data_IF_352804595338
#
_entry.id   IF_352804595338
#
_cell.length_a   1.000
_cell.length_b   1.000
_cell.length_c   1.000
_cell.angle_alpha   90.00
_cell.angle_beta   90.00
_cell.angle_gamma   90.00
#
_symmetry.space_group_name_H-M   'P 1'
#
loop_
_entity.id
_entity.type
_entity.pdbx_description
1 polymer ?
#
# COMPACT_ATOMS: atom_id res chain seq x y z
N UNK A 1 19.30 -7.58 -12.00
CA UNK A 1 19.17 -7.15 -10.27
C UNK A 1 19.79 -8.79 -9.82
N UNK A 2 20.53 -8.99 -8.69
CA UNK A 2 20.55 -10.19 -8.20
C UNK A 2 18.89 -10.35 -7.52
N UNK A 3 18.36 -11.80 -7.17
CA UNK A 3 17.23 -12.41 -6.25
C UNK A 3 17.37 -11.27 -4.47
N UNK A 4 18.39 -11.14 -4.60
CA UNK A 4 18.41 -10.70 -3.13
C UNK A 4 18.31 -9.04 -3.39
N UNK A 5 18.68 -8.61 -3.99
CA UNK A 5 18.58 -6.98 -4.12
C UNK A 5 16.93 -7.10 -4.67
N UNK A 6 16.59 -7.95 -5.52
CA UNK A 6 14.98 -7.35 -5.87
C UNK A 6 13.72 -7.41 -4.53
N UNK A 7 14.23 -8.42 -3.50
CA UNK A 7 13.65 -9.08 -2.32
C UNK A 7 14.38 -7.50 -1.25
N UNK A 8 15.57 -6.89 -1.47
CA UNK A 8 15.45 -6.02 -0.53
C UNK A 8 14.62 -4.37 -1.49
N UNK A 9 14.86 -4.36 -2.18
CA UNK A 9 14.24 -3.23 -3.00
C UNK A 9 12.46 -3.26 -2.38
N UNK A 10 11.54 -4.18 -2.66
CA UNK A 10 10.43 -4.69 -2.36
C UNK A 10 10.35 -4.53 -0.64
N UNK A 11 11.03 -5.13 0.02
CA UNK A 11 10.93 -4.47 1.72
C UNK A 11 11.25 -3.59 1.89
N UNK A 12 12.46 -2.51 1.09
CA UNK A 12 12.36 -1.24 1.42
C UNK A 12 11.04 -0.67 0.71
N UNK A 13 10.40 -0.76 -0.05
CA UNK A 13 9.17 -0.25 -0.57
C UNK A 13 8.25 -0.39 0.18
N UNK A 14 7.74 -1.66 0.62
CA UNK A 14 6.90 -1.83 1.79
C UNK A 14 7.01 -1.27 2.75
N UNK A 15 8.39 -1.12 3.74
CA UNK A 15 8.28 -0.16 4.57
C UNK A 15 8.33 1.37 4.38
N UNK A 16 8.61 2.28 3.22
CA UNK A 16 8.09 3.43 2.73
C UNK A 16 6.50 3.46 2.63
N UNK A 17 6.09 2.86 2.32
CA UNK A 17 4.38 2.59 2.00
C UNK A 17 3.94 2.65 3.25
N UNK A 18 4.28 2.05 4.41
CA UNK A 18 3.72 1.24 5.71
C UNK A 18 4.33 2.39 6.92
N UNK A 19 5.65 3.21 6.69
CA UNK A 19 5.35 4.60 6.96
C UNK A 19 4.86 5.47 6.99
N UNK A 20 4.72 5.68 5.64
CA UNK A 20 4.09 7.33 4.89
C UNK A 20 2.51 7.16 5.19
N UNK A 21 2.27 5.94 5.40
CA UNK A 21 0.80 6.02 5.38
C UNK A 21 0.37 6.03 6.72
N UNK A 22 0.89 5.77 7.66
CA UNK A 22 0.63 5.79 9.09
C UNK A 22 1.14 7.14 9.48
N UNK A 23 2.24 8.29 9.08
CA UNK A 23 1.95 8.83 9.35
C UNK A 23 1.39 10.13 8.75
N UNK A 24 0.98 9.90 7.32
CA UNK A 24 -0.06 10.36 6.56
C UNK A 24 -1.69 10.98 7.55
N UNK A 25 -1.61 9.06 8.06
CA UNK A 25 -2.93 9.90 8.57
C UNK A 25 -2.93 9.99 9.93
N UNK A 26 -1.98 10.05 10.62
CA UNK A 26 -1.78 10.74 11.51
C UNK A 26 -2.10 12.33 11.19
N UNK A 27 -1.29 12.93 10.33
CA UNK A 27 -1.53 14.58 9.75
C UNK A 27 -2.27 14.80 9.70
N UNK A 28 -3.31 13.74 8.96
CA UNK A 28 -4.75 14.18 8.80
C UNK A 28 -6.04 13.92 9.39
N UNK A 29 -5.46 13.26 10.89
CA UNK A 29 -6.39 13.45 12.20
C UNK A 29 -7.27 14.64 12.01
N UNK A 30 -6.98 15.66 12.69
CA UNK A 30 -7.06 16.79 13.12
C UNK A 30 -8.12 16.95 12.19
N UNK A 31 -8.02 16.96 10.36
CA UNK A 31 -9.04 17.55 9.61
C UNK A 31 -10.05 16.95 9.52
N UNK A 32 -9.88 15.64 9.51
CA UNK A 32 -10.85 14.46 8.94
C UNK A 32 -11.88 14.54 10.19
N UNK A 33 -11.68 14.90 11.57
CA UNK A 33 -12.57 14.25 12.53
C UNK A 33 -13.17 15.92 13.17
N UNK A 34 -12.72 16.78 12.38
CA UNK A 34 -12.95 18.44 13.03
C UNK A 34 -13.14 19.20 11.77
N UNK A 35 -14.36 19.43 10.83
CA UNK A 35 -14.21 20.39 10.19
C UNK A 35 -14.05 21.48 10.57
N UNK A 36 -14.12 22.05 11.56
CA UNK A 36 -14.19 23.77 11.94
C UNK A 36 -12.49 23.61 12.36
N UNK A 37 -11.30 22.92 12.09
CA UNK A 37 -9.80 23.17 12.67
C UNK A 37 -9.00 23.57 11.47
N UNK A 38 -9.91 24.12 10.13
CA UNK A 38 -9.06 23.59 8.87
C UNK A 38 -8.13 24.80 9.00
N UNK A 39 -8.06 25.99 9.65
CA UNK A 39 -8.25 27.24 9.06
C UNK A 39 -6.69 27.69 10.00
N UNK A 40 -6.05 27.36 10.79
CA UNK A 40 -5.19 27.28 11.51
C UNK A 40 -3.45 27.29 10.62
N UNK A 41 -2.38 28.24 10.81
CA UNK A 41 -1.28 28.12 9.87
C UNK A 41 -0.66 26.26 10.37
N UNK A 42 -0.88 25.74 11.30
CA UNK A 42 -0.48 24.67 11.22
C UNK A 42 -1.36 23.40 11.10
N UNK A 43 -2.65 24.07 10.75
CA UNK A 43 -3.02 22.83 9.85
C UNK A 43 -2.95 22.80 8.47
N UNK A 44 -2.28 23.48 7.92
CA UNK A 44 -1.96 24.00 6.42
C UNK A 44 -0.20 23.27 6.40
N UNK A 45 0.41 23.11 7.15
CA UNK A 45 1.73 21.90 7.21
C UNK A 45 1.10 20.76 7.21
N UNK A 46 0.12 20.72 8.30
CA UNK A 46 -0.65 18.83 8.58
C UNK A 46 -0.93 18.56 7.23
N UNK A 47 -1.85 19.71 6.55
CA UNK A 47 -2.64 19.20 5.12
C UNK A 47 -1.17 19.17 4.14
N UNK A 48 0.23 19.63 3.96
CA UNK A 48 0.27 19.36 3.14
C UNK A 48 1.88 18.06 3.25
N UNK A 49 2.02 18.22 4.68
CA UNK A 49 2.95 16.63 4.96
C UNK A 49 2.30 15.45 4.74
N UNK A 50 0.51 15.85 5.07
CA UNK A 50 0.36 14.10 4.57
C UNK A 50 0.29 14.27 3.18
N UNK A 51 -0.63 15.16 2.32
CA UNK A 51 -0.42 15.05 0.90
C UNK A 51 0.70 14.37 0.62
N UNK A 52 2.36 14.96 1.41
CA UNK A 52 2.82 14.58 0.54
C UNK A 52 4.09 12.92 1.09
N UNK A 53 3.76 12.55 2.18
CA UNK A 53 3.59 11.45 2.71
C UNK A 53 2.31 10.60 1.85
N UNK A 54 1.18 10.84 1.29
CA UNK A 54 0.28 10.09 0.68
C UNK A 54 1.46 10.01 -0.91
N UNK A 55 1.02 10.81 -1.64
CA UNK A 55 2.40 10.21 -2.92
C UNK A 55 3.31 9.74 -2.64
N UNK A 56 4.29 9.82 -1.37
CA UNK A 56 5.09 8.69 -1.15
C UNK A 56 4.51 7.28 -1.16
N UNK A 57 3.45 7.30 -0.52
CA UNK A 57 2.94 6.16 -0.54
C UNK A 57 2.42 5.52 -1.74
N UNK A 58 1.97 6.19 -2.63
CA UNK A 58 1.41 5.62 -3.92
C UNK A 58 2.35 5.33 -4.87
N UNK A 59 3.78 6.17 -4.85
CA UNK A 59 5.27 5.78 -5.61
C UNK A 59 5.58 4.56 -5.37
N UNK A 60 5.31 4.31 -3.56
CA UNK A 60 5.80 2.76 -2.94
C UNK A 60 5.33 2.12 -3.03
N UNK A 61 3.78 2.01 -3.44
CA UNK A 61 2.66 0.83 -4.07
C UNK A 61 3.53 0.35 -5.70
N UNK A 62 3.42 1.51 -6.22
CA UNK A 62 4.22 0.92 -7.63
C UNK A 62 5.26 0.20 -7.54
N UNK A 63 6.61 0.74 -6.51
CA UNK A 63 7.46 0.55 -6.35
C UNK A 63 7.35 -1.30 -6.02
N UNK A 64 6.79 -1.48 -4.87
CA UNK A 64 6.43 -2.86 -4.69
C UNK A 64 5.94 -4.06 -5.74
N UNK A 65 4.78 -3.32 -6.23
CA UNK A 65 4.42 -3.93 -7.64
C UNK A 65 5.35 -4.65 -8.40
N UNK A 66 6.32 -3.63 -9.27
CA UNK A 66 7.37 -3.82 -9.94
C UNK A 66 8.72 -4.29 -9.66
N UNK A 67 8.94 -4.16 -8.18
CA UNK A 67 9.74 -4.79 -7.38
C UNK A 67 9.64 -6.20 -6.95
N UNK A 68 8.74 -6.89 -6.87
CA UNK A 68 8.17 -8.26 -6.98
C UNK A 68 7.96 -9.20 -8.13
N UNK A 69 7.42 -8.41 -9.24
CA UNK A 69 7.03 -8.68 -10.68
C UNK A 69 7.96 -9.77 -11.29
N UNK A 70 9.29 -9.31 -11.24
CA UNK A 70 10.45 -10.21 -12.35
C UNK A 70 10.09 -11.75 -11.40
N UNK A 71 9.69 -11.72 -10.04
CA UNK A 71 10.05 -13.19 -9.38
C UNK A 71 9.05 -13.77 -9.18
N UNK A 72 7.69 -12.78 -8.87
CA UNK A 72 6.35 -14.01 -8.58
C UNK A 72 5.42 -13.86 -10.09
N UNK A 73 6.31 -13.29 -11.24
CA UNK A 73 5.67 -14.11 -12.37
C UNK A 73 6.05 -15.39 -13.10
N UNK A 74 7.15 -15.61 -12.21
CA UNK A 74 7.77 -17.57 -12.22
C UNK A 74 6.57 -17.93 -11.56
N UNK A 75 6.31 -18.34 -10.64
CA UNK A 75 4.67 -19.02 -10.12
C UNK A 75 3.74 -18.81 -11.04
N UNK A 76 3.04 -17.56 -11.14
CA UNK A 76 1.97 -17.26 -12.38
C UNK A 76 2.03 -15.74 -12.93
N UNK A 77 2.18 -15.25 -14.29
CA UNK A 77 2.08 -14.13 -15.07
C UNK A 77 1.15 -13.40 -14.47
N UNK A 78 -0.15 -14.15 -14.76
CA UNK A 78 -1.07 -13.41 -15.13
C UNK A 78 -1.72 -12.78 -13.48
N UNK A 79 -1.51 -13.68 -12.10
CA UNK A 79 -1.30 -12.92 -10.68
C UNK A 79 -0.33 -11.90 -10.89
N UNK A 80 0.73 -12.10 -11.53
CA UNK A 80 2.06 -11.09 -11.13
C UNK A 80 1.41 -10.16 -11.96
N UNK A 81 0.91 -10.03 -12.79
CA UNK A 81 0.32 -8.62 -13.59
C UNK A 81 -0.80 -7.98 -12.99
N UNK A 82 -1.48 -8.95 -13.05
CA UNK A 82 -2.78 -8.53 -11.49
C UNK A 82 -2.23 -8.07 -10.63
N UNK A 83 -1.21 -8.41 -9.66
CA UNK A 83 -0.79 -7.69 -8.50
C UNK A 83 -0.08 -6.21 -9.05
N UNK A 84 0.46 -5.91 -10.05
CA UNK A 84 1.01 -4.40 -10.79
C UNK A 84 -0.14 -3.61 -11.03
N UNK A 85 -1.39 -4.37 -11.66
CA UNK A 85 -2.57 -3.13 -12.15
C UNK A 85 -3.19 -2.95 -10.61
N UNK A 86 -3.52 -3.52 -10.05
CA UNK A 86 -4.27 -3.37 -8.63
C UNK A 86 -2.96 -2.74 -8.01
N UNK A 87 -1.73 -3.07 -7.77
CA UNK A 87 -1.38 -1.89 -7.00
C UNK A 87 -1.24 -0.70 -7.64
N UNK A 88 -1.31 -0.55 -9.09
CA UNK A 88 -1.04 0.98 -9.74
C UNK A 88 -2.25 1.97 -9.58
N UNK A 89 -3.87 0.78 -9.43
CA UNK A 89 -4.87 1.44 -9.24
C UNK A 89 -5.33 1.99 -8.08
N UNK A 90 -4.18 1.48 -6.80
CA UNK A 90 -4.57 1.84 -5.63
C UNK A 90 -3.49 2.99 -5.46
N UNK A 91 -2.50 3.00 -6.19
CA UNK A 91 -1.92 4.19 -5.82
C UNK A 91 -2.84 5.82 -6.81
N UNK A 92 -2.98 4.89 -8.05
CA UNK A 92 -4.23 6.11 -8.43
C UNK A 92 -4.71 6.80 -7.78
N UNK A 93 -5.72 6.01 -7.46
CA UNK A 93 -6.79 6.22 -6.61
C UNK A 93 -6.22 7.07 -5.25
N UNK A 94 -5.43 6.88 -4.33
CA UNK A 94 -4.52 7.46 -3.81
C UNK A 94 -4.01 9.04 -3.83
N UNK A 95 -3.18 9.20 -5.17
CA UNK A 95 -3.14 10.61 -5.81
C UNK A 95 -4.36 11.39 -6.23
N UNK A 96 -5.47 10.68 -6.78
CA UNK A 96 -6.63 11.36 -6.87
C UNK A 96 -6.79 11.63 -5.76
N UNK A 97 -7.32 11.34 -4.35
CA UNK A 97 -7.71 11.41 -3.33
C UNK A 97 -7.01 12.57 -2.67
N UNK A 98 -5.33 12.96 -2.88
CA UNK A 98 -4.65 13.80 -2.39
C UNK A 98 -5.51 15.12 -3.03
N UNK A 99 -5.93 15.30 -4.25
CA UNK A 99 -6.71 16.48 -5.16
C UNK A 99 -7.32 17.15 -3.75
N UNK A 100 -8.41 17.13 -3.69
CA UNK A 100 -9.73 17.45 -2.76
C UNK A 100 -8.78 17.81 -1.89
N UNK A 101 -7.55 17.14 -0.90
CA UNK A 101 -6.97 18.28 0.43
C UNK A 101 -6.61 19.58 -0.35
N UNK A 102 -5.44 19.20 -1.17
CA UNK A 102 -5.00 20.25 -1.70
C UNK A 102 -6.06 21.72 -2.18
N UNK A 103 -6.78 21.10 -2.58
CA UNK A 103 -7.76 22.26 -2.73
C UNK A 103 -8.58 23.32 -1.71
N UNK A 104 -8.59 22.22 -0.95
CA UNK A 104 -9.02 22.99 0.31
C UNK A 104 -7.89 23.75 0.80
N UNK A 105 -6.64 23.70 0.76
CA UNK A 105 -5.33 24.95 0.56
C UNK A 105 -5.41 26.31 -0.09
N UNK A 106 -6.13 26.17 -1.57
CA UNK A 106 -6.38 27.12 -2.58
C UNK A 106 -7.73 27.86 -2.08
N UNK A 107 -8.82 27.60 -1.88
CA UNK A 107 -10.30 27.52 -1.53
C UNK A 107 -9.89 28.63 -0.08
N UNK A 108 -9.39 27.99 1.03
CA UNK A 108 -9.26 28.83 2.09
C UNK A 108 -8.58 30.29 1.99
N UNK A 109 -7.31 30.30 0.79
CA UNK A 109 -6.75 31.88 0.60
C UNK A 109 -7.88 32.49 -0.05
N UNK A 110 -8.57 32.35 -0.96
CA UNK A 110 -9.58 33.04 -1.59
C UNK A 110 -10.67 33.33 -1.52
N UNK A 111 -11.22 32.20 -0.30
CA UNK A 111 -12.81 32.23 -0.12
C UNK A 111 -13.17 32.57 1.86
N UNK A 112 -11.69 32.95 2.18
CA UNK A 112 -12.40 32.71 3.54
C UNK A 112 -13.03 33.61 4.40
N UNK A 113 -14.57 34.35 3.95
CA UNK A 113 -14.97 35.18 4.15
C UNK A 113 -16.93 35.00 3.83
N UNK A 114 -16.36 34.32 2.59
CA UNK A 114 -18.18 33.85 1.90
C UNK A 114 -19.16 32.56 2.53
N UNK A 115 -20.10 33.63 2.60
CA UNK A 115 -21.18 32.21 3.07
C UNK A 115 -21.21 31.21 1.71
N UNK A 116 -21.25 29.87 2.11
CA UNK A 116 -21.57 28.70 1.25
C UNK A 116 -20.06 28.11 1.18
N UNK A 117 -19.35 28.50 1.99
CA UNK A 117 -17.75 27.44 1.88
C UNK A 117 -17.53 26.30 2.70
N UNK A 118 -18.41 26.03 3.50
CA UNK A 118 -18.49 24.97 4.55
C UNK A 118 -19.15 23.86 3.96
N UNK A 119 -20.11 24.04 2.90
CA UNK A 119 -20.14 22.93 1.96
C UNK A 119 -19.24 22.44 1.12
N UNK A 120 -18.92 23.36 0.41
CA UNK A 120 -17.61 22.49 -0.70
C UNK A 120 -16.50 22.25 0.47
N UNK A 121 -16.18 22.64 1.55
CA UNK A 121 -14.92 21.98 2.14
C UNK A 121 -15.82 20.64 2.77
N UNK A 122 -17.17 20.41 2.99
CA UNK A 122 -17.45 18.87 3.30
C UNK A 122 -17.41 17.60 2.70
N UNK A 123 -17.85 18.62 0.80
CA UNK A 123 -17.72 17.66 0.01
C UNK A 123 -16.33 17.22 -0.23
N UNK A 124 -15.46 18.29 -0.35
CA UNK A 124 -13.84 17.64 -0.48
C UNK A 124 -13.33 16.51 0.76
N UNK A 125 -13.69 17.04 1.41
CA UNK A 125 -13.14 16.00 2.52
C UNK A 125 -13.74 14.50 2.53
N UNK A 126 -15.38 14.86 2.26
CA UNK A 126 -16.02 13.88 1.71
C UNK A 126 -15.21 12.84 0.78
N UNK A 127 -15.11 13.39 -0.42
CA UNK A 127 -14.62 12.67 -1.69
C UNK A 127 -12.93 12.23 -1.49
N UNK A 128 -11.88 12.81 -0.51
CA UNK A 128 -10.51 11.72 -0.31
C UNK A 128 -11.50 11.03 0.74
N UNK A 129 -12.29 11.18 1.52
CA UNK A 129 -12.66 9.85 2.19
C UNK A 129 -12.86 8.52 1.45
N UNK A 130 -13.92 8.64 0.55
CA UNK A 130 -14.31 7.54 -0.34
C UNK A 130 -12.82 7.12 -1.33
N UNK A 131 -12.08 8.08 -1.80
CA UNK A 131 -11.19 7.76 -2.12
C UNK A 131 -10.02 6.80 -1.34
N UNK A 132 -10.27 7.19 -0.25
CA UNK A 132 -9.43 6.20 1.05
C UNK A 132 -10.51 4.98 1.23
N UNK A 133 -11.50 5.11 1.06
CA UNK A 133 -12.07 3.45 1.23
C UNK A 133 -11.97 2.55 -0.11
N UNK A 134 -12.14 3.46 -1.55
CA UNK A 134 -11.99 2.86 -2.58
C UNK A 134 -10.60 2.01 -2.31
N UNK A 135 -9.50 2.73 -2.49
CA UNK A 135 -7.94 2.61 -2.79
C UNK A 135 -7.66 1.61 -1.28
N UNK A 136 -6.92 2.26 -0.30
CA UNK A 136 -6.52 1.79 0.44
C UNK A 136 -7.47 0.50 1.39
N UNK A 137 -8.55 0.60 1.59
CA UNK A 137 -9.46 -0.48 1.89
C UNK A 137 -9.96 -1.50 0.56
N UNK A 138 -10.59 -1.38 -0.33
CA UNK A 138 -10.95 -2.55 -0.90
C UNK A 138 -9.98 -2.54 -2.22
N UNK A 139 -9.40 -1.99 -2.40
CA UNK A 139 -8.57 -2.66 -3.76
C UNK A 139 -7.02 -2.72 -3.32
N UNK A 140 -6.74 -2.40 -2.22
CA UNK A 140 -5.76 -2.73 -1.20
C UNK A 140 -5.99 -4.89 -0.40
N UNK A 141 -7.36 -4.64 -0.09
CA UNK A 141 -7.75 -6.16 0.26
C UNK A 141 -7.37 -6.99 -0.91
N UNK A 142 -7.76 -6.29 -2.30
CA UNK A 142 -7.92 -7.29 -3.57
C UNK A 142 -6.31 -7.90 -3.59
N UNK A 143 -5.87 -6.94 -3.61
CA UNK A 143 -3.80 -6.61 -4.09
C UNK A 143 -3.62 -7.83 -2.86
N UNK A 144 -3.47 -7.49 -1.78
CA UNK A 144 -3.43 -8.26 -0.85
C UNK A 144 -3.52 -9.51 -0.78
N UNK A 145 -4.50 -9.96 -1.08
CA UNK A 145 -4.87 -11.38 -1.29
C UNK A 145 -4.25 -11.61 -2.60
N UNK A 146 -4.42 -10.91 -3.43
CA UNK A 146 -3.50 -11.73 -4.91
C UNK A 146 -2.02 -12.16 -4.56
N UNK A 147 -1.54 -11.17 -3.97
CA UNK A 147 -0.30 -11.53 -3.69
C UNK A 147 0.40 -12.69 -2.63
N UNK A 148 -0.45 -12.33 -1.47
CA UNK A 148 -0.47 -13.44 -0.38
C UNK A 148 -0.96 -14.89 -1.00
N UNK A 149 -1.93 -15.21 -1.96
CA UNK A 149 -2.21 -16.59 -2.61
C UNK A 149 -0.60 -17.04 -3.63
N UNK A 150 -0.15 -15.83 -4.13
CA UNK A 150 0.86 -15.99 -4.51
C UNK A 150 1.96 -16.52 -3.78
N UNK A 151 2.57 -15.84 -3.26
CA UNK A 151 3.62 -16.23 -2.45
C UNK A 151 3.22 -17.80 -1.08
N UNK A 152 2.09 -17.90 -0.93
CA UNK A 152 1.56 -19.48 -0.45
C UNK A 152 1.69 -20.34 -1.08
N UNK A 153 1.66 -20.20 -2.34
CA UNK A 153 1.98 -21.55 -3.70
C UNK A 153 3.12 -21.24 -3.82
N UNK A 154 3.85 -20.20 -4.18
CA UNK A 154 5.15 -20.36 -4.42
C UNK A 154 6.41 -20.81 -3.23
N UNK A 155 5.82 -20.72 -2.10
CA UNK A 155 6.02 -20.99 -0.80
C UNK A 155 8.04 -20.15 -0.60
N UNK A 156 7.70 -18.74 -1.18
CA UNK A 156 8.77 -18.14 -1.50
C UNK A 156 9.36 -17.58 0.04
N UNK A 157 8.11 -17.21 0.41
CA UNK A 157 8.60 -16.92 2.15
C UNK A 157 7.82 -18.01 3.36
N UNK A 158 7.98 -17.73 4.65
CA UNK A 158 7.84 -18.08 5.86
C UNK A 158 5.85 -18.34 5.46
N UNK A 159 5.40 -19.65 5.36
CA UNK A 159 3.52 -19.80 5.17
C UNK A 159 3.30 -19.33 6.45
N UNK A 160 3.69 -18.73 7.43
CA UNK A 160 2.40 -17.71 8.32
C UNK A 160 2.43 -16.54 7.87
N UNK A 161 3.29 -15.93 7.07
CA UNK A 161 3.70 -14.46 6.50
C UNK A 161 1.92 -14.43 4.94
N UNK A 162 1.92 -15.41 4.17
CA UNK A 162 0.95 -15.14 2.77
C UNK A 162 -0.44 -15.67 3.45
N UNK A 163 -0.75 -16.06 5.00
CA UNK A 163 -2.00 -16.84 5.71
C UNK A 163 -2.23 -15.41 6.48
N UNK A 164 -1.44 -14.84 6.67
CA UNK A 164 -1.94 -13.42 7.29
C UNK A 164 -2.18 -12.38 6.27
N UNK A 165 -1.71 -12.55 5.60
CA UNK A 165 -2.02 -11.75 3.98
C UNK A 165 -3.14 -11.88 3.42
N UNK A 166 -4.00 -13.07 3.25
CA UNK A 166 -4.99 -13.39 2.79
C UNK A 166 -5.95 -13.20 3.62
N UNK A 167 -6.33 -13.81 4.99
CA UNK A 167 -6.94 -13.36 6.45
C UNK A 167 -7.08 -11.69 6.26
N UNK A 168 -5.96 -10.80 6.43
CA UNK A 168 -5.98 -9.46 6.36
C UNK A 168 -6.09 -8.79 5.25
N UNK A 169 -5.89 -9.03 4.30
CA UNK A 169 -6.91 -8.79 2.56
C UNK A 169 -8.13 -8.78 3.03
N UNK A 170 -8.64 -10.29 3.11
CA UNK A 170 -10.07 -10.07 3.04
C UNK A 170 -10.62 -9.60 4.26
N UNK A 171 -10.00 -8.80 5.32
CA UNK A 171 -10.50 -8.38 6.36
C UNK A 171 -10.82 -6.69 6.13
N UNK A 172 -9.74 -6.29 5.48
CA UNK A 172 -9.58 -5.01 5.09
C UNK A 172 -10.73 -4.57 4.28
N UNK A 173 -11.03 -5.77 3.24
CA UNK A 173 -11.74 -5.49 1.94
C UNK A 173 -13.26 -5.62 2.76
N UNK A 174 -14.05 -6.69 3.17
CA UNK A 174 -14.78 -6.66 3.96
C UNK A 174 -15.28 -5.40 5.15
N UNK A 175 -13.92 -4.63 5.94
CA UNK A 175 -14.18 -3.40 6.51
C UNK A 175 -14.85 -2.04 5.52
N UNK A 176 -13.65 -2.33 4.21
CA UNK A 176 -14.11 -1.09 3.18
C UNK A 176 -15.66 -1.39 2.57
N UNK A 177 -16.03 -2.56 2.68
CA UNK A 177 -17.52 -2.50 2.28
C UNK A 177 -18.38 -2.26 3.13
N UNK A 178 -18.22 -2.69 4.21
CA UNK A 178 -18.95 -2.02 5.71
C UNK A 178 -19.20 -0.19 5.73
N UNK A 179 -17.79 0.03 5.30
CA UNK A 179 -17.34 1.68 5.52
C UNK A 179 -18.45 2.08 4.15
N UNK A 180 -18.11 1.75 2.68
CA UNK A 180 -19.20 2.13 1.63
C UNK A 180 -20.51 2.03 1.76
N UNK A 181 -21.18 1.08 2.46
CA UNK A 181 -22.84 0.81 2.90
C UNK A 181 -23.05 1.73 4.15
N UNK A 182 -21.98 2.00 4.88
CA UNK A 182 -22.15 3.26 5.96
C UNK A 182 -22.87 2.36 7.52
N UNK A 183 -21.92 0.76 7.02
CA UNK A 183 -22.30 0.23 8.32
C UNK A 183 -21.63 0.80 9.67
N UNK A 184 -20.20 0.75 9.77
CA UNK A 184 -19.20 1.22 10.16
C UNK A 184 -18.67 2.69 10.14
N UNK A 185 -18.20 3.44 10.83
CA UNK A 185 -17.25 4.54 10.61
C UNK A 185 -15.83 4.40 9.84
N UNK A 186 -15.61 4.98 8.93
CA UNK A 186 -14.09 5.12 8.39
C UNK A 186 -12.82 5.22 9.46
N UNK A 187 -13.32 6.18 10.53
CA UNK A 187 -12.41 6.15 11.74
C UNK A 187 -13.13 6.00 13.12
N UNK A 188 -13.32 4.42 13.17
CA UNK A 188 -13.61 3.91 14.54
C UNK A 188 -12.75 2.70 14.97
N UNK A 189 -12.84 2.41 16.39
CA UNK A 189 -12.14 1.49 16.98
C UNK A 189 -12.76 -0.49 15.95
N UNK A 190 -13.52 -0.11 15.29
CA UNK A 190 -13.91 -1.48 14.91
C UNK A 190 -12.85 -1.40 13.58
N UNK A 191 -12.82 -0.57 12.43
CA UNK A 191 -12.28 0.03 11.50
C UNK A 191 -10.55 -0.67 11.75
N UNK A 192 -10.06 0.34 13.12
CA UNK A 192 -8.79 0.20 13.32
C UNK A 192 -8.33 -1.08 13.40
N UNK A 193 -9.15 -1.93 13.71
CA UNK A 193 -8.88 -3.60 14.74
C UNK A 193 -8.62 -4.33 13.57
N UNK A 194 -9.77 -4.36 12.31
CA UNK A 194 -10.02 -5.13 11.31
C UNK A 194 -8.62 -4.44 10.16
N UNK A 195 -8.15 -3.71 10.54
CA UNK A 195 -6.73 -3.11 9.74
C UNK A 195 -5.45 -3.93 10.41
N UNK A 196 -5.68 -4.23 11.21
CA UNK A 196 -4.77 -4.52 12.62
C UNK A 196 -3.92 -5.86 11.42
N UNK A 197 -4.63 -7.28 11.00
CA UNK A 197 -3.65 -7.90 10.69
C UNK A 197 -3.06 -7.64 8.91
N UNK A 198 -3.72 -6.65 7.82
CA UNK A 198 -2.85 -6.47 6.94
C UNK A 198 -1.61 -5.48 6.89
N UNK A 199 -1.67 -4.56 8.01
CA UNK A 199 -0.65 -3.76 8.58
C UNK A 199 0.95 -4.83 9.45
N UNK A 200 0.24 -5.95 9.85
CA UNK A 200 1.29 -7.00 10.29
C UNK A 200 2.03 -7.72 9.05
N UNK A 201 0.89 -8.31 8.40
CA UNK A 201 0.81 -8.82 6.86
C UNK A 201 1.98 -8.25 6.25
N UNK A 202 1.67 -6.64 5.79
CA UNK A 202 2.78 -5.88 5.11
C UNK A 202 4.69 -5.59 5.82
N UNK A 203 4.08 -5.45 6.90
CA UNK A 203 5.69 -5.34 8.10
C UNK A 203 6.61 -6.81 8.14
N UNK A 204 5.69 -7.51 8.41
CA UNK A 204 6.44 -8.94 8.68
C UNK A 204 6.80 -9.39 7.18
N UNK A 205 6.16 -9.07 5.93
CA UNK A 205 6.84 -9.54 4.69
C UNK A 205 7.96 -8.19 4.01
N UNK A 206 7.86 -6.93 4.49
CA UNK A 206 8.88 -6.08 4.64
C UNK A 206 10.20 -6.31 5.31
N UNK A 207 10.13 -7.23 6.35
CA UNK A 207 11.09 -7.40 7.53
C UNK A 207 11.45 -8.91 6.62
N UNK A 208 10.86 -10.03 6.40
CA UNK A 208 11.51 -10.86 5.76
C UNK A 208 12.02 -10.61 4.46
N UNK A 209 11.49 -9.76 3.22
CA UNK A 209 12.00 -9.73 2.47
C UNK A 209 13.43 -8.95 2.47
N UNK A 210 13.40 -7.50 3.29
CA UNK A 210 14.79 -7.07 3.40
C UNK A 210 15.85 -7.83 3.97
N UNK A 211 15.43 -8.87 5.29
CA UNK A 211 16.67 -9.33 6.01
C UNK A 211 17.05 -10.95 5.15
N UNK A 212 16.00 -11.49 5.44
CA UNK A 212 16.35 -13.00 5.01
C UNK A 212 16.27 -13.14 3.06
N UNK A 213 15.54 -12.19 2.61
CA UNK A 213 15.28 -12.65 1.15
C UNK A 213 14.34 -13.10 0.73
N UNK A 214 14.00 -14.09 -0.54
CA UNK A 214 13.52 -14.95 -0.60
C UNK A 214 13.87 -16.51 -0.47
N UNK A 215 13.19 -17.44 -0.04
CA UNK A 215 14.03 -19.01 0.56
C UNK A 215 14.41 -19.54 -0.76
N UNK A 216 15.77 -19.90 -0.81
CA UNK A 216 16.25 -20.56 -1.75
C UNK A 216 15.90 -21.62 -2.43
N UNK A 217 15.35 -22.72 -1.69
CA UNK A 217 14.69 -23.87 -2.01
C UNK A 217 13.05 -23.69 -3.16
N UNK A 218 12.34 -22.24 -3.01
CA UNK A 218 11.19 -21.87 -3.79
C UNK A 218 11.88 -21.48 -4.90
N UNK A 219 13.02 -20.26 -4.82
CA UNK A 219 13.90 -20.34 -6.00
C UNK A 219 14.62 -21.20 -7.05
N UNK A 220 14.84 -21.99 -6.59
CA UNK A 220 15.24 -23.03 -7.68
C UNK A 220 13.98 -24.20 -7.92
N UNK A 221 12.87 -24.08 -7.65
CA UNK A 221 11.89 -24.77 -7.92
C UNK A 221 11.24 -23.88 -8.89
N UNK A 222 11.15 -22.86 -9.07
CA UNK A 222 10.94 -21.42 -10.03
C UNK A 222 11.28 -21.90 -10.79
N UNK A 223 12.84 -22.24 -10.96
CA UNK A 223 13.99 -22.03 -11.90
C UNK A 223 14.55 -20.22 -12.57
N UNK A 224 14.57 -19.99 -10.84
CA UNK A 224 15.43 -18.46 -10.48
C UNK A 224 16.59 -18.90 -10.17
N UNK A 225 17.78 -18.54 -10.85
CA UNK A 225 18.98 -18.47 -11.06
C UNK A 225 19.22 -17.93 -9.27
N UNK A 226 20.25 -18.99 -8.46
CA UNK A 226 20.62 -18.07 -7.42
C UNK A 226 22.41 -17.93 -7.89
N UNK A 227 22.73 -16.83 -7.02
CA UNK A 227 24.42 -16.59 -7.56
C UNK A 227 25.11 -17.91 -7.11
N UNK A 228 25.01 -19.00 -6.33
CA UNK A 228 25.27 -20.28 -6.19
C UNK A 228 25.87 -20.89 -7.30
N UNK A 229 24.70 -20.97 -8.06
CA UNK A 229 24.81 -21.68 -9.45
C UNK A 229 25.65 -21.33 -10.78
N UNK A 230 26.05 -20.21 -10.58
CA UNK A 230 26.78 -19.62 -11.60
C UNK A 230 28.47 -19.79 -10.90
N UNK A 231 28.76 -20.40 -10.24
CA UNK A 231 29.99 -20.62 -9.26
C UNK A 231 30.64 -21.98 -9.42
N UNK A 232 29.45 -23.12 -10.23
CA UNK A 232 29.87 -24.57 -10.66
C UNK A 232 29.43 -24.79 -12.05
N UNK A 233 29.36 -23.73 -12.65
CA UNK A 233 29.39 -24.08 -13.95
C UNK A 233 31.24 -23.99 -14.84
N UNK A 234 31.78 -25.12 -14.50
CA UNK A 234 33.04 -25.27 -15.12
C UNK A 234 33.24 -24.78 -16.50
N UNK A 235 33.95 -24.09 -16.50
CA UNK A 235 34.54 -24.27 -18.21
C UNK A 235 34.28 -25.16 -19.04
N UNK A 236 33.42 -25.30 -19.81
CA UNK A 236 33.50 -27.23 -20.63
C UNK A 236 33.02 -26.51 -22.14
N UNK A 237 33.55 -25.44 -22.89
CA UNK A 237 33.75 -24.94 -23.58
C UNK A 237 35.23 -24.75 -24.03
N UNK A 238 36.38 -25.26 -24.17
CA UNK A 238 37.79 -25.17 -25.28
C UNK A 238 38.17 -26.92 -25.61
N UNK A 239 37.38 -27.13 -26.87
CA UNK A 239 37.58 -27.90 -27.58
C UNK A 239 37.51 -27.86 -29.17
#
# INVERSE_FOLDING_TARGET
>A
MTTRNTARAAGVFYFITWVSSIVGLIMYGPILNHSEYIFDSISKGHIVTGAFLEIICALGNIGTGLALYPIVRRQSESFALGYVVLRTLEASIIMVGVLPLLALLTLHQDLAQTAGTAGIQSALIAFHNFSFILGPSLVCGVNTMTLAFVLYRSGLVARFIPRLGLFGGALVFFSGTLQLFGAIDQVSKATALMAIPVFAWEISLASFLFFKGFKPGALARLGVPTSARSAEMPELITL
#
